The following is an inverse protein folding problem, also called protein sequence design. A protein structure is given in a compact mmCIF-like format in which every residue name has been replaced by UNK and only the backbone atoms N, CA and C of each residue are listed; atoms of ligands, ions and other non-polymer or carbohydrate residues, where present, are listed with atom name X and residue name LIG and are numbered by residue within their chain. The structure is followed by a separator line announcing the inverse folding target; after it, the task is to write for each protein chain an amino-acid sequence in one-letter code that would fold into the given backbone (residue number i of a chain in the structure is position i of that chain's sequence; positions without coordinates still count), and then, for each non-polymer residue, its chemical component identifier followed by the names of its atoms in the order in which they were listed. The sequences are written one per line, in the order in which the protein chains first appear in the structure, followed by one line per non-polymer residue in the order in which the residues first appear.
data_IF_358451262187
#
_entry.id   IF_358451262187
#
_cell.length_a   1.000
_cell.length_b   1.000
_cell.length_c   1.000
_cell.angle_alpha   90.00
_cell.angle_beta   90.00
_cell.angle_gamma   90.00
#
_symmetry.space_group_name_H-M   'P 1'
#
loop_
_entity.id
_entity.type
_entity.pdbx_description
1 polymer ?
#
# COMPACT_ATOMS: atom_id res chain seq x y z
N UNK A 1 16.57 -6.98 -58.40
CA UNK A 1 16.60 -7.05 -57.94
C UNK A 1 15.55 -6.98 -56.86
N UNK A 2 15.81 -7.28 -56.07
CA UNK A 2 15.40 -6.84 -55.33
C UNK A 2 15.11 -6.32 -54.36
N UNK A 3 14.22 -6.29 -53.63
CA UNK A 3 14.44 -6.48 -53.18
C UNK A 3 14.07 -6.77 -52.03
N UNK A 4 14.01 -6.50 -51.44
CA UNK A 4 13.98 -7.20 -50.75
C UNK A 4 13.86 -6.90 -49.65
N UNK A 5 14.39 -6.26 -49.12
CA UNK A 5 14.10 -6.45 -48.16
C UNK A 5 13.35 -5.75 -47.27
N UNK A 6 13.28 -5.88 -46.92
CA UNK A 6 12.70 -5.31 -46.54
C UNK A 6 12.11 -5.60 -45.56
N UNK A 7 11.45 -5.89 -45.17
CA UNK A 7 10.92 -5.94 -44.44
C UNK A 7 11.22 -5.72 -43.59
N UNK A 8 11.69 -5.95 -42.92
CA UNK A 8 11.84 -5.91 -41.95
C UNK A 8 11.78 -5.91 -40.84
N UNK A 9 12.06 -4.86 -40.70
CA UNK A 9 11.92 -4.67 -40.27
C UNK A 9 10.98 -4.19 -39.24
N UNK A 10 9.82 -4.33 -39.53
CA UNK A 10 8.90 -4.05 -38.37
C UNK A 10 9.28 -5.00 -37.52
N UNK A 11 9.84 -5.59 -37.21
CA UNK A 11 9.74 -6.36 -36.49
C UNK A 11 9.98 -5.82 -35.03
N UNK A 12 10.59 -4.95 -35.01
CA UNK A 12 10.88 -4.78 -33.72
C UNK A 12 10.18 -4.28 -32.97
N UNK A 13 9.30 -3.58 -33.50
CA UNK A 13 8.32 -3.39 -32.88
C UNK A 13 7.79 -3.36 -31.70
N UNK A 14 7.03 -4.98 -31.70
CA UNK A 14 6.68 -5.31 -30.67
C UNK A 14 7.55 -5.65 -29.36
N UNK A 15 8.68 -5.30 -29.31
CA UNK A 15 9.16 -5.79 -28.40
C UNK A 15 9.01 -4.68 -27.45
N UNK A 16 8.89 -3.38 -27.76
CA UNK A 16 8.97 -2.56 -27.22
C UNK A 16 7.34 -2.37 -26.05
N UNK A 17 6.61 -2.88 -26.83
CA UNK A 17 5.86 -2.70 -25.12
C UNK A 17 5.71 -3.77 -24.06
N UNK A 18 7.00 -4.23 -24.27
CA UNK A 18 6.98 -5.14 -23.43
C UNK A 18 7.70 -4.82 -22.60
N UNK A 19 8.60 -3.98 -22.47
CA UNK A 19 9.38 -3.24 -22.13
C UNK A 19 8.63 -2.39 -20.85
N UNK A 20 7.56 -1.73 -21.31
CA UNK A 20 7.02 -1.43 -20.50
C UNK A 20 6.37 -1.81 -18.94
N UNK A 21 5.94 -2.97 -19.15
CA UNK A 21 5.57 -3.09 -18.09
C UNK A 21 6.47 -3.07 -17.12
N UNK A 22 7.45 -4.25 -17.70
CA UNK A 22 8.52 -4.40 -16.43
C UNK A 22 9.11 -3.10 -15.65
N UNK A 23 8.81 -2.11 -16.30
CA UNK A 23 9.39 -0.77 -15.94
C UNK A 23 8.82 -0.16 -14.92
N UNK A 24 7.66 -0.41 -14.81
CA UNK A 24 6.25 -0.18 -13.92
C UNK A 24 6.48 -0.57 -12.83
N UNK A 25 6.78 -2.00 -12.85
CA UNK A 25 6.85 -2.72 -11.58
C UNK A 25 7.88 -2.59 -10.71
N UNK A 26 9.13 -1.82 -11.11
CA UNK A 26 10.40 -1.89 -10.62
C UNK A 26 10.35 -0.16 -9.70
N UNK A 27 9.18 0.58 -9.64
CA UNK A 27 9.47 1.42 -9.10
C UNK A 27 9.22 1.45 -7.81
N UNK A 28 10.62 1.33 -7.33
CA UNK A 28 10.95 1.09 -5.97
C UNK A 28 11.55 2.40 -5.89
N UNK A 29 11.00 2.82 -4.71
CA UNK A 29 10.92 4.28 -4.55
C UNK A 29 12.32 3.94 -3.14
N UNK A 30 13.42 4.16 -3.67
CA UNK A 30 14.71 4.30 -2.84
C UNK A 30 14.48 3.94 -1.41
N UNK A 31 14.87 2.32 -0.89
CA UNK A 31 15.13 2.68 0.40
C UNK A 31 13.80 2.53 1.30
N UNK A 32 12.66 2.97 0.95
CA UNK A 32 11.91 2.01 2.36
C UNK A 32 11.43 0.92 1.89
N UNK A 33 10.73 0.07 3.22
CA UNK A 33 10.66 -1.26 3.47
C UNK A 33 9.09 -1.34 2.72
N UNK A 34 8.63 -2.42 1.67
CA UNK A 34 7.43 -2.16 0.41
C UNK A 34 6.83 -2.74 1.65
N UNK A 35 6.69 -3.00 2.81
CA UNK A 35 5.92 -3.63 3.63
C UNK A 35 5.11 -2.29 4.32
N UNK A 36 6.06 -1.23 4.51
CA UNK A 36 6.11 0.28 5.19
C UNK A 36 4.73 0.60 3.86
N UNK A 37 5.59 1.04 2.74
CA UNK A 37 4.05 1.01 1.66
C UNK A 37 2.88 0.42 1.31
N UNK A 38 2.61 -0.62 1.20
CA UNK A 38 1.75 -1.10 1.76
C UNK A 38 0.53 -1.04 2.77
N UNK A 39 1.09 -0.61 4.02
CA UNK A 39 0.32 -0.11 5.30
C UNK A 39 -0.04 1.06 5.38
N UNK A 40 0.71 1.62 4.81
CA UNK A 40 0.21 2.80 4.15
C UNK A 40 -0.98 3.20 3.26
N UNK A 41 -0.98 2.49 2.32
CA UNK A 41 -2.55 2.41 1.22
C UNK A 41 -3.05 1.93 2.09
N UNK A 42 -3.41 0.59 2.43
CA UNK A 42 -4.39 0.07 3.06
C UNK A 42 -4.68 1.09 4.53
N UNK A 43 -3.99 1.33 5.49
CA UNK A 43 -4.35 2.32 6.19
C UNK A 43 -5.62 4.13 5.78
N UNK A 44 -4.49 4.30 4.60
CA UNK A 44 -5.79 5.54 3.93
C UNK A 44 -6.73 4.46 3.50
N UNK A 45 -7.04 3.52 2.85
CA UNK A 45 -8.11 2.80 2.39
C UNK A 45 -9.00 3.03 3.81
N UNK A 46 -8.73 2.12 4.82
CA UNK A 46 -9.11 1.89 5.86
C UNK A 46 -10.05 3.26 6.24
N UNK A 47 -9.30 4.58 6.31
CA UNK A 47 -9.53 5.77 7.09
C UNK A 47 -10.64 6.06 6.35
N UNK A 48 -10.75 6.02 4.56
CA UNK A 48 -11.66 6.13 3.60
C UNK A 48 -13.33 5.52 3.48
N UNK A 49 -12.59 3.91 3.70
CA UNK A 49 -13.77 3.90 4.10
C UNK A 49 -14.87 3.83 5.41
N UNK A 50 -14.04 4.48 6.04
CA UNK A 50 -14.55 4.62 7.70
C UNK A 50 -14.87 5.81 7.22
N UNK A 51 -14.50 7.02 6.75
CA UNK A 51 -15.08 8.36 6.52
C UNK A 51 -16.96 7.98 5.69
N UNK A 52 -17.01 7.18 5.21
CA UNK A 52 -18.36 6.72 4.25
C UNK A 52 -18.91 6.30 4.93
N UNK A 53 -18.56 5.93 6.39
CA UNK A 53 -19.04 5.20 7.15
C UNK A 53 -19.22 3.20 6.85
N UNK A 54 -18.29 2.79 6.45
CA UNK A 54 -18.16 1.74 5.90
C UNK A 54 -17.46 0.65 6.96
N UNK A 55 -18.34 0.44 7.89
CA UNK A 55 -17.59 -0.03 8.91
C UNK A 55 -16.60 -1.72 8.85
N UNK A 56 -17.34 -2.20 7.81
CA UNK A 56 -16.71 -3.46 7.44
C UNK A 56 -15.35 -3.58 6.43
N UNK A 57 -15.24 -2.22 5.90
CA UNK A 57 -14.35 -2.23 4.62
C UNK A 57 -13.33 -1.66 5.85
N UNK A 58 -13.54 -0.59 6.36
CA UNK A 58 -12.46 0.04 7.38
C UNK A 58 -11.41 -0.76 7.94
N UNK A 59 -13.07 -2.32 8.80
CA UNK A 59 -11.69 -2.97 9.40
C UNK A 59 -11.43 -3.77 8.67
N UNK A 60 -11.93 -4.55 7.39
CA UNK A 60 -10.49 -4.99 6.59
C UNK A 60 -9.52 -4.49 6.34
N UNK A 61 -9.46 -3.34 5.67
CA UNK A 61 -8.58 -2.72 5.38
C UNK A 61 -7.33 -2.26 6.34
N UNK A 62 -8.02 -2.11 7.81
CA UNK A 62 -6.98 -1.95 8.54
C UNK A 62 -6.26 -3.21 9.34
N UNK A 63 -7.07 -4.06 9.15
CA UNK A 63 -6.53 -5.70 9.64
C UNK A 63 -5.04 -5.98 8.40
N UNK A 64 -5.27 -5.50 7.16
CA UNK A 64 -3.84 -6.35 6.23
C UNK A 64 -3.22 -5.11 6.43
N UNK A 65 -3.62 -3.59 6.47
CA UNK A 65 -2.34 -2.65 7.39
C UNK A 65 -1.74 -2.95 8.07
N UNK A 66 -2.14 -3.84 9.18
CA UNK A 66 -2.09 -4.33 10.44
C UNK A 66 -0.78 -5.68 10.29
N UNK A 67 -1.47 -6.45 9.46
CA UNK A 67 -0.34 -7.10 8.74
C UNK A 67 0.90 -6.82 8.31
N UNK A 68 0.90 -6.04 7.49
CA UNK A 68 1.89 -5.43 6.55
C UNK A 68 2.75 -4.49 7.40
N UNK A 69 2.47 -3.90 8.69
CA UNK A 69 3.30 -3.19 9.32
C UNK A 69 3.76 -4.35 10.57
N UNK A 70 3.16 -4.99 10.89
CA UNK A 70 4.04 -6.38 11.43
C UNK A 70 4.91 -7.13 10.82
N UNK A 71 4.83 -6.86 9.69
CA UNK A 71 6.15 -7.42 8.76
C UNK A 71 7.57 -6.17 8.67
N UNK A 72 6.82 -5.11 8.82
CA UNK A 72 7.78 -4.22 8.44
C UNK A 72 8.61 -4.55 10.23
N UNK A 73 7.85 -4.49 10.71
CA UNK A 73 8.54 -4.61 11.96
C UNK A 73 9.52 -5.46 12.66
N UNK A 74 9.53 -6.57 11.24
CA UNK A 74 10.89 -7.73 11.62
C UNK A 74 12.25 -7.38 11.19
N UNK A 75 12.14 -6.59 10.70
CA UNK A 75 13.20 -6.47 9.74
C UNK A 75 13.38 -4.33 10.27
N UNK A 76 12.99 -3.54 10.58
CA UNK A 76 12.97 -2.52 11.21
C UNK A 76 12.46 -2.02 12.42
N UNK A 77 13.30 -1.71 13.45
CA UNK A 77 12.77 -1.36 14.50
C UNK A 77 12.53 0.59 14.42
N UNK A 78 11.19 0.69 14.84
CA UNK A 78 10.96 2.79 14.26
C UNK A 78 9.74 2.81 15.16
N UNK A 79 9.93 3.66 16.44
CA UNK A 79 8.91 4.28 17.28
C UNK A 79 7.03 4.41 16.20
N UNK A 80 7.22 4.80 15.30
CA UNK A 80 6.17 5.14 14.56
C UNK A 80 5.68 4.16 13.78
N UNK A 81 6.47 3.25 13.59
CA UNK A 81 5.53 1.63 13.26
C UNK A 81 4.96 0.83 14.30
N UNK A 82 5.51 0.74 15.50
CA UNK A 82 4.71 0.84 16.70
C UNK A 82 3.80 1.54 17.03
N UNK A 83 3.79 3.11 16.83
CA UNK A 83 2.68 3.31 17.55
C UNK A 83 1.77 3.44 16.17
N UNK A 84 1.69 3.00 14.60
CA UNK A 84 1.11 3.07 13.91
C UNK A 84 0.42 1.50 13.74
N UNK A 85 1.10 0.42 14.76
CA UNK A 85 0.48 -0.99 14.58
C UNK A 85 -0.60 -0.47 15.69
N UNK A 86 -0.10 -0.18 16.85
CA UNK A 86 -1.50 0.17 17.83
C UNK A 86 -2.62 1.07 17.12
N UNK A 87 -2.27 2.14 16.81
CA UNK A 87 -3.55 2.72 16.28
C UNK A 87 -4.61 1.34 15.51
N UNK A 88 -3.69 0.91 14.11
CA UNK A 88 -4.67 0.04 13.92
C UNK A 88 -5.31 -0.95 14.81
N UNK A 89 -4.68 -1.31 15.92
CA UNK A 89 -4.97 -2.20 16.47
C UNK A 89 -6.42 -1.55 17.21
N UNK A 90 -6.57 -0.39 17.27
CA UNK A 90 -7.24 0.29 17.96
C UNK A 90 -8.82 0.71 16.82
N UNK A 91 -8.29 0.86 15.87
CA UNK A 91 -8.81 0.91 14.95
C UNK A 91 -9.79 -0.32 14.36
N UNK A 92 -9.59 -1.28 14.48
CA UNK A 92 -9.81 -3.08 14.43
C UNK A 92 -11.07 -2.92 15.43
N UNK A 93 -10.08 -2.78 16.77
CA UNK A 93 -11.54 -2.73 17.73
C UNK A 93 -12.39 -2.36 17.95
N UNK A 94 -12.88 -0.87 17.65
CA UNK A 94 -13.57 0.14 17.70
C UNK A 94 -14.78 -0.30 16.21
N UNK A 95 -14.28 -0.55 14.99
CA UNK A 95 -14.55 -0.65 14.13
C UNK A 95 -15.54 -2.24 14.08
N UNK A 96 -15.32 -3.41 14.76
CA UNK A 96 -15.54 -4.45 15.30
C UNK A 96 -17.14 -4.14 16.22
N UNK A 97 -16.42 -2.87 16.95
CA UNK A 97 -17.45 -2.88 17.83
C UNK A 97 -18.63 -1.51 17.48
N UNK A 98 -18.77 -1.55 16.16
CA UNK A 98 -19.74 -0.37 15.11
C UNK A 98 -19.18 0.58 15.44
N UNK A 99 -18.46 1.02 16.16
CA UNK A 99 -17.75 2.71 16.52
C UNK A 99 -17.01 3.21 15.33
N UNK A 100 -17.60 3.41 14.09
CA UNK A 100 -17.40 3.61 13.23
C UNK A 100 -16.03 4.64 12.96
N UNK A 101 -16.96 6.01 13.95
CA UNK A 101 -16.15 7.18 14.08
C UNK A 101 -15.02 7.45 14.66
N UNK A 102 -14.57 6.48 15.49
CA UNK A 102 -13.66 6.32 16.16
C UNK A 102 -12.70 5.61 15.68
N UNK A 103 -12.94 4.62 14.95
CA UNK A 103 -12.34 3.31 14.26
C UNK A 103 -11.70 4.55 12.89
N UNK A 104 -12.20 5.53 12.54
CA UNK A 104 -11.79 6.58 11.72
C UNK A 104 -10.88 7.00 11.62
N UNK A 105 -10.94 7.54 13.41
CA UNK A 105 -9.73 8.42 13.52
C UNK A 105 -8.49 7.87 14.17
N UNK A 106 -8.61 6.45 14.32
CA UNK A 106 -7.50 5.60 15.22
C UNK A 106 -6.74 5.31 13.10
N UNK A 107 -7.96 4.99 12.30
CA UNK A 107 -7.04 4.70 10.78
C UNK A 107 -6.24 5.82 10.52
N UNK A 108 -6.80 7.19 10.41
CA UNK A 108 -6.30 8.18 10.55
C UNK A 108 -4.85 8.01 11.36
N UNK A 109 -5.27 7.92 12.37
CA UNK A 109 -3.75 8.22 13.26
C UNK A 109 -2.61 7.01 13.13
N UNK A 110 -3.20 6.24 12.43
CA UNK A 110 -2.00 5.12 11.95
C UNK A 110 -1.23 5.39 10.93
N UNK A 111 -2.11 5.98 9.99
CA UNK A 111 -1.80 6.54 8.81
C UNK A 111 -0.26 7.76 8.70
N UNK A 112 -0.88 8.44 9.87
CA UNK A 112 0.22 9.65 10.03
C UNK A 112 1.18 9.03 10.29
N UNK A 113 1.27 8.20 10.96
CA UNK A 113 2.74 7.24 12.49
C UNK A 113 3.41 6.38 10.97
N UNK A 114 2.88 5.83 10.23
CA UNK A 114 3.31 5.19 9.26
C UNK A 114 3.70 6.03 8.06
N UNK A 115 3.44 7.03 7.75
CA UNK A 115 4.08 8.05 6.68
C UNK A 115 5.14 8.60 7.05
N UNK A 116 5.39 8.81 8.46
CA UNK A 116 6.86 9.71 9.16
C UNK A 116 7.67 8.45 9.31
N UNK A 117 7.56 7.31 9.06
CA UNK A 117 8.90 6.38 8.89
C UNK A 117 9.59 6.82 7.39
N UNK A 118 11.10 7.27 7.93
CA UNK A 118 11.96 7.29 6.73
C UNK A 118 13.30 6.84 6.38
#
# INVERSE_FOLDING_TARGET
MMPVLTLITRLGVGVLCLGLFGACASYSIGGSNPHVAQAITHAQEAGDHGGMGHADALVTHAEVALQHAQAAKKDMQNPHLDAGIAELGEAITHGKAGHTDVATDHAKAALMHLQEIK
#
